data_IF_449465106353
#
_entry.id   IF_449465106353
#
_cell.length_a   1.000
_cell.length_b   1.000
_cell.length_c   1.000
_cell.angle_alpha   90.00
_cell.angle_beta   90.00
_cell.angle_gamma   90.00
#
_symmetry.space_group_name_H-M   'P 1'
#
loop_
_entity.id
_entity.type
_entity.pdbx_description
1 polymer ?
#
# COMPACT_ATOMS: atom_id res chain seq x y z
N UNK A 1 12.42 19.99 -1.15
CA UNK A 1 11.86 19.21 -1.45
C UNK A 1 10.86 18.78 -2.87
N UNK A 2 11.06 17.49 -3.60
CA UNK A 2 10.52 17.50 -4.95
C UNK A 2 9.07 17.28 -4.41
N UNK A 3 8.16 17.62 -5.05
CA UNK A 3 6.54 17.56 -4.63
C UNK A 3 5.90 17.29 -6.00
N UNK A 4 4.94 16.19 -5.97
CA UNK A 4 3.68 15.60 -6.73
C UNK A 4 2.51 17.23 -7.18
N UNK A 5 2.63 17.14 -8.16
CA UNK A 5 1.50 18.13 -8.73
C UNK A 5 0.22 18.08 -7.89
N UNK A 6 -0.22 19.92 -7.78
CA UNK A 6 -1.68 19.17 -7.58
C UNK A 6 -2.44 19.55 -8.60
N UNK A 7 -3.41 18.64 -8.91
CA UNK A 7 -4.10 18.82 -10.07
C UNK A 7 -6.06 18.49 -9.35
N UNK A 8 -6.74 18.56 -10.28
CA UNK A 8 -7.90 17.91 -9.99
C UNK A 8 -8.15 16.97 -9.48
N UNK A 9 -7.61 15.89 -9.59
CA UNK A 9 -7.51 14.30 -8.93
C UNK A 9 -6.81 14.15 -7.85
N UNK A 10 -5.29 14.66 -7.90
CA UNK A 10 -4.45 15.10 -6.48
C UNK A 10 -5.35 16.19 -5.46
N UNK A 11 -5.81 17.37 -5.54
CA UNK A 11 -6.63 17.56 -4.84
C UNK A 11 -7.13 17.73 -3.81
N UNK A 12 -6.42 17.79 -2.25
CA UNK A 12 -7.45 17.46 -1.23
C UNK A 12 -8.12 18.29 -0.58
N UNK A 13 -9.30 19.16 -1.45
CA UNK A 13 -10.20 19.93 -0.99
C UNK A 13 -10.78 20.03 0.22
N UNK A 14 -11.05 18.50 0.91
CA UNK A 14 -11.66 18.48 2.23
C UNK A 14 -10.61 18.78 3.19
N UNK A 15 -10.43 19.28 4.27
CA UNK A 15 -9.14 19.72 5.31
C UNK A 15 -7.90 19.75 4.69
N UNK A 16 -7.63 20.55 4.04
CA UNK A 16 -6.84 20.63 2.76
C UNK A 16 -5.07 20.84 3.58
N UNK A 17 -5.09 20.80 5.05
CA UNK A 17 -4.49 21.06 6.18
C UNK A 17 -3.94 19.53 6.00
N UNK A 18 -4.29 18.51 5.81
CA UNK A 18 -3.85 17.32 5.96
C UNK A 18 -3.29 16.35 4.78
N UNK A 19 -3.46 17.49 3.47
CA UNK A 19 -2.49 16.95 2.53
C UNK A 19 -1.32 17.27 2.88
N UNK A 20 -0.77 16.46 1.79
CA UNK A 20 0.73 16.09 1.77
C UNK A 20 0.90 15.94 0.30
N UNK A 21 2.21 16.59 -0.48
CA UNK A 21 2.55 15.78 -1.63
C UNK A 21 4.14 16.02 -2.12
N UNK A 22 4.65 16.14 -1.00
CA UNK A 22 5.96 15.51 -0.59
C UNK A 22 6.33 14.47 -0.99
N UNK A 23 8.02 13.93 -1.98
CA UNK A 23 7.80 12.83 -2.53
C UNK A 23 8.19 11.64 -1.84
N UNK A 24 9.19 11.91 -0.73
CA UNK A 24 9.45 11.49 -0.32
C UNK A 24 8.50 10.86 1.38
N UNK A 25 7.43 11.53 1.43
CA UNK A 25 6.75 11.63 2.61
C UNK A 25 5.41 10.53 1.71
N UNK A 26 4.81 10.78 0.48
CA UNK A 26 4.46 9.67 -0.30
C UNK A 26 5.04 8.46 -0.44
N UNK A 27 6.40 8.15 -0.55
CA UNK A 27 7.20 7.18 -0.59
C UNK A 27 7.05 6.25 0.26
N UNK A 28 7.75 7.21 1.30
CA UNK A 28 7.63 6.68 2.96
C UNK A 28 6.45 5.58 2.94
N UNK A 29 4.76 6.24 2.90
CA UNK A 29 3.87 5.57 3.62
C UNK A 29 3.66 4.18 2.48
N UNK A 30 4.13 4.88 0.98
CA UNK A 30 4.05 3.37 -0.04
C UNK A 30 4.61 2.61 0.38
N UNK A 31 6.55 2.46 1.00
CA UNK A 31 7.50 1.72 1.32
C UNK A 31 6.49 1.03 2.78
N UNK A 32 5.88 1.59 3.32
CA UNK A 32 5.71 0.64 4.86
C UNK A 32 4.46 0.28 4.57
N UNK A 33 3.15 0.39 3.56
CA UNK A 33 1.96 0.01 3.65
C UNK A 33 2.08 -1.46 2.46
N UNK A 34 1.68 -2.60 3.17
CA UNK A 34 1.78 -4.03 2.64
C UNK A 34 1.12 -4.36 1.55
N UNK A 35 -0.34 -3.80 1.94
CA UNK A 35 -1.26 -3.66 0.66
C UNK A 35 -1.58 -3.20 -0.01
N UNK A 36 -2.02 -3.02 -1.45
CA UNK A 36 -2.88 -1.77 -1.67
C UNK A 36 -4.52 -1.86 -2.73
N UNK A 37 -4.74 -1.04 -2.49
CA UNK A 37 -6.17 -1.29 -3.29
C UNK A 37 -5.99 -0.83 -4.38
N UNK A 38 -5.89 -1.71 -5.88
CA UNK A 38 -6.29 -1.04 -7.23
C UNK A 38 -7.81 -0.60 -7.69
N UNK A 39 -8.25 0.42 -8.31
CA UNK A 39 -9.47 0.50 -8.44
C UNK A 39 -9.57 0.95 -10.22
N UNK A 40 -10.37 0.29 -10.93
CA UNK A 40 -10.77 0.77 -12.44
C UNK A 40 -11.67 0.47 -12.53
N UNK A 41 -12.14 1.15 -14.08
CA UNK A 41 -13.64 1.05 -14.75
C UNK A 41 -13.39 0.14 -16.22
N UNK A 42 -14.36 -0.58 -16.01
CA UNK A 42 -14.63 -1.89 -17.14
C UNK A 42 -16.08 -1.28 -17.21
N UNK A 43 -16.50 -1.30 -18.43
CA UNK A 43 -17.85 -1.20 -18.68
C UNK A 43 -18.99 -0.57 -18.13
N UNK A 44 -18.61 1.03 -17.51
CA UNK A 44 -19.42 1.91 -16.70
C UNK A 44 -19.06 0.79 -15.25
N UNK A 45 -18.67 -0.27 -14.88
CA UNK A 45 -19.05 -0.70 -13.74
C UNK A 45 -17.46 -0.56 -12.89
N UNK A 46 -17.03 0.30 -11.79
CA UNK A 46 -15.87 0.27 -10.93
C UNK A 46 -15.67 -1.53 -10.23
N UNK A 47 -14.61 -1.40 -9.87
CA UNK A 47 -13.61 -2.48 -10.14
C UNK A 47 -13.13 -2.20 -8.59
N UNK A 48 -12.95 -3.17 -7.96
CA UNK A 48 -11.19 -3.06 -7.01
C UNK A 48 -10.39 -4.40 -6.62
N UNK A 49 -9.47 -4.30 -6.61
CA UNK A 49 -9.01 -5.49 -6.49
C UNK A 49 -7.66 -4.89 -5.08
N UNK A 50 -7.91 -5.78 -4.07
CA UNK A 50 -7.21 -5.62 -3.30
C UNK A 50 -5.76 -6.35 -3.08
N UNK A 51 -4.19 -6.06 -3.00
CA UNK A 51 -3.21 -6.80 -3.43
C UNK A 51 -1.90 -6.64 -3.04
N UNK A 52 -0.94 -7.10 -3.01
CA UNK A 52 -0.30 -6.96 -2.87
C UNK A 52 0.97 -6.19 -3.56
N UNK A 53 2.20 -4.92 -3.17
CA UNK A 53 2.71 -3.89 -3.95
C UNK A 53 4.21 -4.09 -3.49
N UNK A 54 4.84 -3.36 -5.12
CA UNK A 54 6.32 -3.21 -4.60
C UNK A 54 6.62 -1.75 -5.02
N UNK A 55 7.04 -0.80 -4.23
CA UNK A 55 7.93 0.40 -5.02
C UNK A 55 9.17 0.48 -5.47
N UNK A 56 9.58 0.55 -6.65
CA UNK A 56 11.44 1.05 -6.95
C UNK A 56 11.23 2.20 -8.12
N UNK A 57 11.93 3.11 -7.54
CA UNK A 57 11.72 4.28 -7.84
C UNK A 57 10.75 5.14 -7.87
N UNK A 58 10.19 5.98 -8.99
CA UNK A 58 8.66 6.12 -9.02
C UNK A 58 8.16 5.36 -9.90
N UNK A 59 8.02 4.01 -9.83
CA UNK A 59 7.19 3.30 -10.04
C UNK A 59 6.34 2.65 -8.79
N UNK A 60 5.21 1.70 -8.87
CA UNK A 60 4.79 0.87 -8.32
C UNK A 60 4.69 -0.64 -9.56
N UNK A 61 4.72 -1.71 -8.45
CA UNK A 61 4.50 -2.94 -9.30
C UNK A 61 3.49 -3.60 -8.24
N UNK A 62 2.46 -4.54 -9.37
CA UNK A 62 1.84 -5.12 -8.82
C UNK A 62 1.97 -6.59 -9.90
N UNK A 63 2.43 -7.89 -9.49
CA UNK A 63 2.39 -9.21 -10.14
C UNK A 63 1.13 -9.83 -9.84
N UNK A 64 0.73 -10.97 -10.79
CA UNK A 64 -0.55 -11.86 -10.88
C UNK A 64 -0.32 -12.80 -11.86
N UNK A 65 -1.07 -13.83 -12.07
CA UNK A 65 -0.77 -14.73 -13.13
C UNK A 65 -1.85 -14.32 -14.58
N UNK A 66 -0.42 -14.74 -15.15
CA UNK A 66 -0.99 -14.62 -17.18
C UNK A 66 -2.66 -14.87 -17.14
N UNK A 67 -2.86 -15.64 -16.16
CA UNK A 67 -4.63 -16.28 -16.52
C UNK A 67 -5.30 -15.73 -15.71
N UNK A 68 -5.17 -14.28 -14.82
CA UNK A 68 -5.90 -13.73 -14.40
C UNK A 68 -6.68 -12.52 -15.28
N UNK A 69 -7.82 -13.20 -15.37
CA UNK A 69 -8.50 -11.55 -16.09
C UNK A 69 -8.43 -9.60 -15.89
N UNK A 70 -8.36 -9.55 -14.67
CA UNK A 70 -8.14 -8.16 -14.71
C UNK A 70 -6.45 -8.10 -14.83
N UNK A 71 -5.18 -8.86 -15.03
CA UNK A 71 -4.16 -8.20 -15.09
C UNK A 71 -4.18 -8.40 -16.66
N UNK A 72 -4.41 -9.06 -17.48
CA UNK A 72 -4.87 -8.99 -19.18
C UNK A 72 -5.72 -7.96 -19.48
N UNK A 73 -6.26 -7.95 -19.32
CA UNK A 73 -7.87 -6.60 -19.45
C UNK A 73 -7.07 -5.26 -18.96
N UNK A 74 -6.04 -4.41 -17.74
CA UNK A 74 -5.26 -4.07 -17.50
C UNK A 74 -4.05 -3.91 -18.44
N UNK A 75 -3.22 -4.44 -19.08
CA UNK A 75 -2.26 -4.83 -20.02
C UNK A 75 -2.79 -4.31 -21.17
N UNK A 76 -3.66 -5.04 -21.58
CA UNK A 76 -4.18 -4.61 -23.36
C UNK A 76 -4.73 -3.36 -23.35
N UNK A 77 -5.61 -2.82 -22.36
CA UNK A 77 -6.41 -1.55 -22.70
C UNK A 77 -6.02 -0.73 -21.65
N UNK A 78 -4.97 -0.88 -20.64
CA UNK A 78 -3.87 0.27 -20.18
C UNK A 78 -5.12 1.36 -19.72
N UNK A 79 -6.12 1.18 -18.97
CA UNK A 79 -7.39 2.01 -18.30
C UNK A 79 -6.80 2.63 -17.32
N UNK A 80 -6.85 4.30 -17.34
CA UNK A 80 -6.75 4.61 -16.38
C UNK A 80 -7.74 4.14 -14.83
N UNK A 81 -6.39 3.92 -13.66
CA UNK A 81 -7.02 3.60 -12.66
C UNK A 81 -6.47 4.42 -11.54
N UNK A 82 -6.88 4.21 -10.20
CA UNK A 82 -6.01 4.89 -9.00
C UNK A 82 -6.14 3.64 -8.44
N UNK A 83 -4.62 3.92 -7.19
CA UNK A 83 -3.45 3.04 -6.09
C UNK A 83 -4.16 3.65 -5.09
N UNK A 84 -4.83 3.16 -4.21
CA UNK A 84 -4.80 3.69 -2.70
C UNK A 84 -4.00 2.62 -1.43
N UNK A 85 -3.28 3.21 -1.11
CA UNK A 85 -3.12 2.71 0.30
C UNK A 85 -3.09 3.46 1.48
N UNK A 86 -3.82 2.62 3.16
CA UNK A 86 -3.65 3.35 4.14
C UNK A 86 -3.09 2.43 5.19
N UNK A 87 -2.63 3.23 6.20
CA UNK A 87 -2.42 2.77 7.09
C UNK A 87 -3.03 3.24 8.28
N UNK A 88 -3.54 2.97 9.32
CA UNK A 88 -3.98 2.94 10.52
C UNK A 88 -3.15 3.19 11.70
N UNK A 89 -3.10 4.28 12.59
CA UNK A 89 -2.25 4.56 13.56
C UNK A 89 -2.40 4.79 14.54
N UNK A 90 -4.11 5.00 14.61
CA UNK A 90 -4.76 5.02 16.05
C UNK A 90 -6.67 5.42 15.89
N UNK A 91 -6.80 5.20 16.89
CA UNK A 91 -8.44 5.25 16.81
C UNK A 91 -8.53 6.89 17.76
N UNK A 92 -9.33 7.81 17.27
CA UNK A 92 -9.37 8.71 17.94
C UNK A 92 -10.79 8.77 18.66
N UNK A 93 -10.90 8.78 20.09
CA UNK A 93 -12.08 8.52 21.01
C UNK A 93 -12.09 10.24 21.29
N UNK A 94 -13.28 10.81 20.93
CA UNK A 94 -13.76 12.13 21.54
C UNK A 94 -14.48 11.98 22.78
N UNK A 95 -15.30 13.38 22.89
CA UNK A 95 -15.82 13.09 24.21
C UNK A 95 -17.72 13.37 23.58
N UNK A 96 -17.75 13.86 22.39
CA UNK A 96 -18.85 13.66 21.46
C UNK A 96 -19.00 12.62 20.76
N UNK A 97 -19.80 11.81 19.53
CA UNK A 97 -20.27 10.91 19.02
C UNK A 97 -19.42 11.55 17.65
N UNK A 98 -19.88 12.75 17.28
CA UNK A 98 -20.31 13.33 16.19
C UNK A 98 -18.10 13.75 16.27
N UNK A 99 -17.14 14.06 16.99
CA UNK A 99 -15.68 14.12 16.98
C UNK A 99 -14.90 13.03 17.06
N UNK A 100 -15.47 11.56 17.06
CA UNK A 100 -14.84 10.26 17.11
C UNK A 100 -13.79 10.44 15.41
N UNK A 101 -12.73 9.72 15.66
CA UNK A 101 -11.89 9.60 14.45
C UNK A 101 -10.95 9.05 14.06
N UNK A 102 -10.02 8.93 13.08
CA UNK A 102 -8.91 8.11 13.28
C UNK A 102 -7.91 8.44 12.71
N UNK A 103 -6.68 8.20 13.40
CA UNK A 103 -5.41 8.87 13.09
C UNK A 103 -4.88 7.67 12.09
N UNK A 104 -4.42 8.40 10.72
CA UNK A 104 -3.91 7.64 9.90
C UNK A 104 -3.16 8.41 8.65
N UNK A 105 -2.58 7.72 8.03
CA UNK A 105 -1.55 7.74 6.78
C UNK A 105 -1.89 7.28 5.66
N UNK A 106 -2.62 8.01 4.56
CA UNK A 106 -2.95 7.16 3.12
C UNK A 106 -2.46 8.05 2.24
N UNK A 107 -2.23 6.79 0.62
CA UNK A 107 -1.58 7.34 -0.30
C UNK A 107 -3.07 7.33 -1.56
N UNK A 108 -3.11 8.20 -2.20
CA UNK A 108 -3.51 7.86 -3.95
C UNK A 108 -2.98 8.12 -4.54
N UNK A 109 -2.40 7.12 -5.49
CA UNK A 109 -1.64 6.98 -6.88
C UNK A 109 -2.13 7.14 -8.16
N UNK A 110 -3.05 8.32 -9.17
CA UNK A 110 -3.27 8.11 -10.29
C UNK A 110 -2.33 7.65 -11.52
N UNK A 111 -2.79 6.58 -12.31
CA UNK A 111 -1.60 5.89 -13.46
C UNK A 111 -2.27 5.61 -14.37
N UNK A 112 -1.62 5.02 -14.98
CA UNK A 112 -1.78 3.87 -16.47
C UNK A 112 -1.03 2.53 -15.96
N UNK A 113 -1.70 1.23 -16.15
CA UNK A 113 -0.85 0.10 -16.32
C UNK A 113 0.30 0.00 -17.32
N UNK A 114 1.16 0.04 -17.35
CA UNK A 114 2.22 -0.84 -18.18
C UNK A 114 2.91 -2.06 -18.20
N UNK A 115 2.62 -3.21 -18.94
CA UNK A 115 3.07 -4.43 -18.72
C UNK A 115 4.62 -4.73 -18.71
N UNK A 116 5.49 -4.70 -17.87
CA UNK A 116 6.65 -4.94 -18.16
C UNK A 116 7.08 -6.39 -19.05
N UNK A 117 8.34 -6.26 -20.02
CA UNK A 117 8.67 -7.36 -20.23
C UNK A 117 10.11 -7.82 -20.38
N UNK A 118 10.82 -6.79 -19.70
CA UNK A 118 12.09 -6.70 -19.27
C UNK A 118 12.23 -7.95 -18.31
N UNK A 119 13.27 -8.72 -18.06
CA UNK A 119 13.29 -9.95 -17.70
C UNK A 119 13.82 -9.75 -16.50
N UNK A 120 14.57 -8.27 -15.92
CA UNK A 120 15.35 -7.90 -15.29
C UNK A 120 14.47 -6.88 -14.28
N UNK A 121 13.84 -6.32 -14.94
CA UNK A 121 12.64 -5.18 -14.13
C UNK A 121 11.75 -6.65 -13.29
N UNK A 122 11.27 -7.41 -14.25
CA UNK A 122 10.52 -8.56 -13.50
C UNK A 122 11.55 -9.07 -12.08
N UNK A 123 12.43 -9.38 -12.71
CA UNK A 123 13.43 -10.19 -11.36
C UNK A 123 13.44 -9.00 -10.34
N UNK A 124 14.21 -8.12 -10.34
CA UNK A 124 14.15 -7.19 -9.37
C UNK A 124 13.07 -6.82 -8.69
N UNK A 125 11.81 -6.30 -9.96
CA UNK A 125 10.31 -5.87 -8.87
C UNK A 125 9.86 -7.63 -7.62
N UNK A 126 10.27 -8.73 -8.13
CA UNK A 126 9.56 -9.81 -7.35
C UNK A 126 10.66 -9.94 -6.17
N UNK A 127 11.96 -9.65 -6.25
CA UNK A 127 13.36 -9.84 -5.47
C UNK A 127 12.80 -8.86 -4.02
N UNK A 128 12.38 -7.30 -4.56
CA UNK A 128 11.97 -6.02 -3.77
C UNK A 128 10.51 -6.33 -3.34
N UNK A 129 9.43 -7.17 -4.23
CA UNK A 129 8.08 -7.57 -3.35
C UNK A 129 8.84 -8.74 -2.08
N UNK A 130 9.88 -9.82 -2.59
CA UNK A 130 9.80 -10.71 -1.30
C UNK A 130 10.57 -10.57 0.23
N UNK A 131 11.59 -8.91 -0.45
CA UNK A 131 12.11 -8.63 0.35
C UNK A 131 11.36 -7.27 1.05
N UNK A 132 10.05 -6.71 1.19
CA UNK A 132 9.04 -6.41 0.93
C UNK A 132 8.30 -7.23 1.92
N UNK A 133 7.75 -8.27 2.18
CA UNK A 133 7.17 -8.86 2.88
C UNK A 133 8.25 -9.08 3.93
N UNK A 134 9.22 -9.92 3.70
CA UNK A 134 10.44 -10.13 5.31
C UNK A 134 11.62 -9.65 4.56
N UNK A 135 12.41 -9.09 4.68
CA UNK A 135 13.78 -8.70 4.77
C UNK A 135 14.79 -9.65 4.87
N UNK A 136 15.87 -10.08 4.08
CA UNK A 136 16.73 -10.70 3.54
C UNK A 136 16.09 -12.08 3.12
N UNK A 137 14.16 -12.51 2.65
CA UNK A 137 14.09 -13.42 2.59
C UNK A 137 14.15 -14.18 0.97
N UNK A 138 14.15 -13.31 -0.20
CA UNK A 138 15.02 -13.80 -1.03
C UNK A 138 15.97 -14.63 -1.09
N UNK A 139 17.46 -14.38 -0.43
CA UNK A 139 18.45 -14.70 -0.37
C UNK A 139 18.47 -16.36 -0.29
N UNK A 140 16.97 -16.85 0.53
CA UNK A 140 16.77 -18.33 1.44
C UNK A 140 15.58 -18.90 0.56
N UNK A 141 15.29 -18.30 -0.52
CA UNK A 141 14.52 -19.10 -1.15
C UNK A 141 14.80 -19.28 -2.58
N UNK A 142 14.46 -20.41 -2.97
CA UNK A 142 14.59 -21.01 -4.70
C UNK A 142 14.06 -20.25 -5.75
N UNK A 143 14.74 -19.80 -6.81
CA UNK A 143 14.37 -18.30 -7.40
C UNK A 143 13.46 -19.11 -8.36
N UNK A 144 12.48 -18.45 -9.18
CA UNK A 144 11.41 -18.64 -9.85
C UNK A 144 11.95 -19.57 -11.47
N UNK A 145 11.60 -20.94 -11.58
CA UNK A 145 12.07 -21.69 -12.38
C UNK A 145 11.50 -20.74 -14.17
N UNK A 146 12.02 -21.24 -15.19
CA UNK A 146 11.34 -20.61 -16.50
C UNK A 146 10.26 -20.77 -16.81
N UNK A 147 9.32 -21.69 -16.42
CA UNK A 147 8.09 -21.93 -16.58
C UNK A 147 7.12 -21.08 -15.56
N UNK A 148 7.46 -20.28 -14.13
CA UNK A 148 6.93 -19.48 -13.23
C UNK A 148 7.16 -18.06 -13.72
N UNK A 149 8.40 -17.96 -14.07
CA UNK A 149 8.33 -17.15 -15.07
C UNK A 149 7.52 -16.55 -15.85
N UNK A 150 7.44 -17.62 -16.92
CA UNK A 150 5.95 -17.38 -17.85
C UNK A 150 4.72 -17.18 -17.35
N UNK A 151 4.66 -18.06 -16.41
CA UNK A 151 3.37 -17.63 -15.75
C UNK A 151 3.00 -16.05 -14.85
N UNK A 152 4.07 -15.52 -14.68
CA UNK A 152 3.95 -14.23 -14.06
C UNK A 152 3.71 -13.58 -15.25
N UNK A 153 2.59 -12.35 -14.54
CA UNK A 153 2.41 -10.87 -15.07
C UNK A 153 2.66 -9.80 -14.93
N UNK A 154 3.62 -8.94 -14.62
CA UNK A 154 3.79 -7.40 -13.70
C UNK A 154 3.42 -6.75 -14.58
N UNK A 155 2.66 -5.88 -13.84
CA UNK A 155 2.47 -4.37 -14.32
C UNK A 155 3.01 -3.11 -13.47
N UNK A 156 3.42 -2.76 -14.34
CA UNK A 156 3.83 -1.03 -13.74
C UNK A 156 2.72 -0.34 -13.30
N UNK A 157 3.28 0.89 -12.59
CA UNK A 157 2.62 2.25 -12.50
C UNK A 157 2.96 3.17 -12.10
N UNK A 158 3.69 4.11 -13.13
CA UNK A 158 4.24 5.55 -12.84
C UNK A 158 3.43 6.28 -11.49
N UNK A 159 4.14 6.86 -10.79
CA UNK A 159 3.96 7.99 -9.65
C UNK A 159 3.76 9.35 -9.76
N UNK A 160 3.02 9.56 -11.35
CA UNK A 160 3.08 11.11 -11.65
C UNK A 160 2.09 12.00 -10.89
N UNK A 161 1.08 11.43 -10.94
CA UNK A 161 -0.03 12.04 -10.36
C UNK A 161 -0.60 11.12 -8.76
N UNK A 162 0.09 11.95 -7.77
CA UNK A 162 -0.43 11.35 -6.23
C UNK A 162 -0.34 12.22 -5.09
N UNK A 163 -1.05 12.11 -4.17
CA UNK A 163 -1.46 12.73 -2.94
C UNK A 163 -1.73 11.81 -1.64
N UNK A 164 -1.24 12.44 -0.42
CA UNK A 164 -1.40 11.42 0.77
C UNK A 164 -2.07 12.64 1.55
N UNK A 165 -2.19 11.79 2.14
CA UNK A 165 -3.61 12.52 3.56
C UNK A 165 -2.94 12.08 5.08
N UNK A 166 -2.86 12.78 5.68
CA UNK A 166 -2.38 12.25 7.10
C UNK A 166 -3.20 13.31 8.13
N UNK A 167 -3.66 12.16 9.17
CA UNK A 167 -4.51 12.96 10.55
C UNK A 167 -3.32 12.47 11.59
N UNK A 168 -3.49 13.39 12.55
CA UNK A 168 -2.21 13.28 13.75
C UNK A 168 -3.18 13.79 14.74
N UNK A 169 -3.03 13.12 15.94
CA UNK A 169 -3.08 14.05 17.10
C UNK A 169 -4.26 13.57 17.83
N UNK A 170 -4.93 14.35 18.86
CA UNK A 170 -5.96 14.12 19.71
C UNK A 170 -7.36 14.44 19.09
N UNK A 171 -8.32 13.94 19.87
CA UNK A 171 -9.81 14.74 19.58
C UNK A 171 -10.24 16.15 19.62
N UNK A 172 -10.62 16.67 18.89
CA UNK A 172 -10.96 18.14 18.89
C UNK A 172 -12.78 18.55 18.94
N UNK A 173 -12.87 18.28 20.25
CA UNK A 173 -14.29 18.36 20.93
C UNK A 173 -14.64 19.95 20.51
N UNK A 174 -15.74 20.49 20.91
CA UNK A 174 -16.28 21.78 20.81
C UNK A 174 -15.95 22.38 22.58
N UNK A 175 -15.81 23.49 22.21
CA UNK A 175 -15.32 23.95 23.68
C UNK A 175 -16.22 23.54 24.75
N UNK A 176 -17.76 23.04 25.01
CA UNK A 176 -18.78 23.21 25.28
C UNK A 176 -18.54 21.87 26.26
N UNK A 177 -18.14 20.75 25.24
CA UNK A 177 -17.67 18.83 25.33
C UNK A 177 -16.78 19.29 26.34
N UNK A 178 -15.61 20.14 26.74
CA UNK A 178 -14.32 19.80 27.29
C UNK A 178 -14.82 19.68 28.70
N UNK A 179 -15.69 20.07 29.14
CA UNK A 179 -16.41 20.00 31.03
C UNK A 179 -16.91 18.59 30.71
N UNK A 180 -17.26 17.83 30.23
CA UNK A 180 -17.90 16.29 30.41
C UNK A 180 -16.93 15.50 30.92
N UNK A 181 -17.78 14.44 31.88
CA UNK A 181 -16.54 13.53 32.71
C UNK A 181 -16.14 11.92 31.59
N UNK A 182 -15.88 12.25 30.53
CA UNK A 182 -15.97 11.48 30.04
C UNK A 182 -14.55 11.21 28.93
N UNK A 183 -13.71 10.32 29.46
CA UNK A 183 -12.43 9.93 28.81
C UNK A 183 -12.30 10.37 27.27
N UNK A 184 -11.71 10.87 26.85
CA UNK A 184 -11.23 10.76 25.43
C UNK A 184 -9.62 11.24 25.22
N UNK A 185 -9.29 10.58 24.10
CA UNK A 185 -7.54 10.53 23.74
C UNK A 185 -7.38 9.89 22.43
N UNK A 186 -6.65 9.09 22.27
CA UNK A 186 -6.37 8.17 20.90
C UNK A 186 -5.63 6.79 21.44
N UNK A 187 -6.63 5.45 21.26
CA UNK A 187 -6.23 4.27 21.00
C UNK A 187 -4.90 4.08 20.10
N UNK A 188 -3.64 4.02 20.03
CA UNK A 188 -2.68 4.00 18.76
C UNK A 188 -2.61 2.57 19.04
N UNK A 189 -2.80 2.18 16.94
CA UNK A 189 -2.72 1.21 16.53
C UNK A 189 -1.58 1.07 16.18
N UNK A 190 -1.14 -0.45 15.84
CA UNK A 190 0.25 -0.68 15.26
C UNK A 190 0.52 -2.21 14.69
N UNK A 191 0.75 -2.70 13.36
CA UNK A 191 0.52 -4.37 13.20
C UNK A 191 1.43 -4.58 13.68
N UNK A 192 1.82 -5.89 14.35
CA UNK A 192 2.74 -6.83 15.51
C UNK A 192 2.91 -7.62 15.20
N UNK A 193 4.03 -8.14 14.42
CA UNK A 193 4.30 -9.38 13.91
C UNK A 193 4.56 -10.35 15.40
N UNK A 194 3.63 -11.51 15.34
CA UNK A 194 4.02 -12.30 16.64
C UNK A 194 5.08 -13.54 16.03
N UNK A 195 5.34 -14.45 17.01
CA UNK A 195 6.13 -15.43 16.54
C UNK A 195 5.93 -16.28 15.81
N UNK A 196 7.23 -16.59 14.50
CA UNK A 196 6.43 -17.26 13.36
C UNK A 196 5.93 -19.08 13.79
N UNK A 197 5.36 -19.42 13.25
CA UNK A 197 4.26 -20.44 13.14
C UNK A 197 4.87 -21.02 12.02
N UNK A 198 5.82 -22.19 12.40
CA UNK A 198 6.48 -23.62 10.81
C UNK A 198 5.21 -24.29 10.95
N UNK A 199 5.72 -24.55 9.17
CA UNK A 199 4.59 -24.97 8.01
C UNK A 199 4.67 -26.28 8.98
N UNK A 200 3.30 -27.30 8.84
CA UNK A 200 3.47 -28.93 9.19
C UNK A 200 4.40 -29.67 8.48
N UNK A 201 4.29 -29.41 7.43
CA UNK A 201 5.37 -30.06 6.42
C UNK A 201 7.07 -29.34 6.33
N UNK A 202 6.94 -29.09 6.95
CA UNK A 202 8.49 -28.31 7.43
C UNK A 202 9.73 -29.30 7.95
N UNK A 203 10.58 -29.45 6.90
CA UNK A 203 11.75 -31.09 6.75
C UNK A 203 12.11 -31.05 8.32
N UNK A 204 12.54 -31.98 9.08
CA UNK A 204 13.01 -32.12 10.67
C UNK A 204 14.42 -31.36 10.50
N UNK A 205 14.50 -30.51 11.41
CA UNK A 205 15.84 -29.94 11.57
C UNK A 205 16.94 -28.87 10.59
N UNK A 206 15.04 -27.81 9.98
CA UNK A 206 15.40 -26.89 9.16
C UNK A 206 14.89 -25.80 10.61
N UNK A 207 15.98 -24.77 11.18
CA UNK A 207 15.69 -23.90 11.96
C UNK A 207 15.30 -22.58 11.61
N UNK A 208 14.29 -21.85 12.60
CA UNK A 208 14.20 -20.49 12.01
C UNK A 208 15.00 -19.80 11.61
N UNK A 209 15.32 -18.80 10.75
CA UNK A 209 16.60 -17.93 10.07
C UNK A 209 16.72 -16.88 10.89
N UNK A 210 17.38 -15.90 11.21
CA UNK A 210 18.22 -15.21 12.42
C UNK A 210 17.33 -14.04 11.93
N UNK A 211 16.58 -13.57 10.67
CA UNK A 211 15.70 -12.29 10.85
C UNK A 211 14.15 -12.83 10.62
N UNK A 212 14.27 -13.88 11.39
CA UNK A 212 12.81 -14.16 11.63
C UNK A 212 12.66 -14.29 13.12
N UNK A 213 14.01 -14.07 14.14
CA UNK A 213 13.94 -14.21 15.69
C UNK A 213 13.68 -12.62 16.36
#
# INVERSE_FOLDING_TARGET
MAQFPITDKTEITRLPKRGVYDKDAVYAILDEALFCTLAYTRDNQAFQIPTGFCRIGDKLYLHGSVGSFYMRELAEKKPPVSISATIMDGLVLARSAFHHSVNYRSVVVFSTPEKVEDENELYTALEVFTNKMQPGRWNDVRKPTAGEWKATMLLSFKIEEASAKVRTGPPKDDDEDYGMDVWAGVVPLQITRHSPQPDPALKPGVSLPGYLK
#
